data_IF_810097853061
#
_entry.id   IF_810097853061
#
_cell.length_a   1.000
_cell.length_b   1.000
_cell.length_c   1.000
_cell.angle_alpha   90.00
_cell.angle_beta   90.00
_cell.angle_gamma   90.00
#
_symmetry.space_group_name_H-M   'P 1'
#
loop_
_entity.id
_entity.type
_entity.pdbx_description
1 polymer ?
#
# COMPACT_ATOMS: atom_id res chain seq x y z
N UNK A 1 0.20 -5.95 -27.02
CA UNK A 1 0.15 -5.64 -26.20
C UNK A 1 0.00 -3.99 -26.17
N UNK A 2 0.05 -3.01 -27.01
CA UNK A 2 -0.08 -1.54 -27.09
C UNK A 2 -1.28 -1.39 -26.78
N UNK A 3 -2.80 -1.93 -27.84
CA UNK A 3 -3.83 -1.96 -27.46
C UNK A 3 -4.72 -1.76 -26.13
N UNK A 4 -4.28 -3.08 -25.70
CA UNK A 4 -4.55 -3.79 -24.07
C UNK A 4 -3.79 -2.63 -23.17
N UNK A 5 -2.23 -2.02 -23.29
CA UNK A 5 -2.09 -1.00 -22.29
C UNK A 5 -2.14 0.19 -22.16
N UNK A 6 -3.12 0.41 -23.12
CA UNK A 6 -3.47 2.08 -23.45
C UNK A 6 -4.94 2.84 -23.26
N UNK A 7 -5.27 3.90 -24.13
CA UNK A 7 -5.91 3.94 -23.55
C UNK A 7 -7.59 3.36 -23.93
N UNK A 8 -7.80 2.50 -24.58
CA UNK A 8 -8.95 1.91 -24.91
C UNK A 8 -8.75 0.18 -24.38
N UNK A 9 -8.26 0.20 -23.31
CA UNK A 9 -7.30 -0.94 -22.58
C UNK A 9 -7.69 -0.29 -21.03
N UNK A 10 -6.29 -0.93 -20.66
CA UNK A 10 -5.90 -0.77 -19.17
C UNK A 10 -6.14 0.86 -18.34
N UNK A 11 -6.02 1.57 -19.13
CA UNK A 11 -5.92 3.38 -19.03
C UNK A 11 -7.34 3.76 -19.59
N UNK A 12 -8.76 2.88 -20.18
CA UNK A 12 -9.83 3.47 -20.48
C UNK A 12 -10.92 2.93 -19.43
N UNK A 13 -12.45 2.59 -20.24
CA UNK A 13 -13.53 2.75 -19.48
C UNK A 13 -13.02 1.47 -17.99
N UNK A 14 -14.43 1.56 -17.13
CA UNK A 14 -13.90 0.05 -16.49
C UNK A 14 -14.34 -0.85 -16.78
N UNK A 15 -15.56 -0.86 -17.72
CA UNK A 15 -15.44 -1.84 -18.82
C UNK A 15 -14.27 -1.95 -19.50
N UNK A 16 -13.80 -1.37 -20.00
CA UNK A 16 -12.40 -1.40 -20.92
C UNK A 16 -11.54 -2.06 -20.56
N UNK A 17 -11.34 -1.58 -19.04
CA UNK A 17 -10.07 -2.30 -18.28
C UNK A 17 -10.59 -3.58 -17.51
N UNK A 18 -11.80 -4.40 -17.47
CA UNK A 18 -11.97 -5.56 -17.18
C UNK A 18 -11.86 -6.12 -18.22
N UNK A 19 -12.15 -6.38 -19.40
CA UNK A 19 -11.88 -6.88 -20.63
C UNK A 19 -10.39 -6.42 -20.71
N UNK A 20 -9.52 -6.25 -20.99
CA UNK A 20 -8.12 -5.61 -20.74
C UNK A 20 -7.17 -6.71 -19.72
N UNK A 21 -7.86 -6.75 -18.77
CA UNK A 21 -7.08 -7.58 -17.48
C UNK A 21 -7.49 -8.68 -18.20
N UNK A 22 -8.48 -9.24 -18.24
CA UNK A 22 -8.73 -10.79 -18.69
C UNK A 22 -8.12 -10.92 -20.33
N UNK A 23 -7.99 -10.34 -21.01
CA UNK A 23 -6.97 -10.21 -22.21
C UNK A 23 -5.55 -11.02 -21.87
N UNK A 24 -5.16 -9.92 -20.53
CA UNK A 24 -3.88 -10.16 -19.95
C UNK A 24 -3.52 -11.19 -19.65
N UNK A 25 -4.72 -11.64 -18.56
CA UNK A 25 -4.62 -13.27 -17.81
C UNK A 25 -4.41 -14.11 -19.30
N UNK A 26 -5.11 -14.26 -20.43
CA UNK A 26 -4.87 -14.68 -21.44
C UNK A 26 -3.88 -15.38 -21.73
N UNK A 27 -3.04 -13.91 -22.07
CA UNK A 27 -1.74 -13.53 -23.20
C UNK A 27 -0.97 -14.33 -22.35
N UNK A 28 -0.84 -14.22 -20.97
CA UNK A 28 -0.02 -14.66 -19.71
C UNK A 28 -0.08 -16.18 -20.28
N UNK A 29 -1.25 -17.07 -20.17
CA UNK A 29 -1.35 -18.29 -20.34
C UNK A 29 -0.60 -18.60 -21.91
N UNK A 30 -0.60 -17.83 -22.36
CA UNK A 30 -0.01 -18.88 -23.60
C UNK A 30 1.59 -17.91 -24.36
N UNK A 31 2.18 -16.59 -23.37
CA UNK A 31 3.11 -15.87 -24.16
C UNK A 31 3.74 -15.16 -22.81
N UNK A 32 3.70 -16.00 -22.25
CA UNK A 32 4.00 -15.12 -20.64
C UNK A 32 5.45 -14.23 -21.20
N UNK A 33 6.57 -14.57 -21.60
CA UNK A 33 7.80 -14.37 -21.37
C UNK A 33 8.06 -13.05 -22.53
N UNK A 34 6.97 -13.12 -23.80
CA UNK A 34 7.14 -12.13 -24.70
C UNK A 34 6.15 -10.95 -23.71
N UNK A 35 5.47 -11.21 -23.26
CA UNK A 35 4.35 -9.78 -22.84
C UNK A 35 5.09 -9.40 -21.54
N UNK A 36 5.72 -10.23 -20.79
CA UNK A 36 6.09 -9.63 -19.37
C UNK A 36 6.89 -8.50 -19.75
N UNK A 37 7.92 -8.47 -20.43
CA UNK A 37 8.90 -7.07 -20.35
C UNK A 37 8.57 -5.84 -20.97
N UNK A 38 7.13 -6.20 -21.81
CA UNK A 38 6.31 -4.91 -22.15
C UNK A 38 5.27 -4.59 -21.23
N UNK A 39 4.90 -5.37 -19.69
CA UNK A 39 4.08 -4.79 -18.89
C UNK A 39 5.04 -4.43 -17.86
N UNK A 40 5.92 -5.24 -17.56
CA UNK A 40 6.90 -4.44 -16.60
C UNK A 40 7.26 -2.93 -17.05
N UNK A 41 7.67 -2.51 -18.35
CA UNK A 41 8.01 -1.40 -19.02
C UNK A 41 6.75 -0.46 -18.63
N UNK A 42 5.74 -0.58 -18.97
CA UNK A 42 4.30 0.33 -18.35
C UNK A 42 3.74 0.30 -17.57
N UNK A 43 4.10 -0.49 -16.55
CA UNK A 43 3.49 -0.52 -14.79
C UNK A 43 4.18 0.10 -14.44
N UNK A 44 5.83 -0.03 -14.67
CA UNK A 44 7.02 0.48 -13.68
C UNK A 44 7.10 1.65 -13.38
N UNK A 45 6.31 2.63 -14.28
CA UNK A 45 6.01 3.90 -13.95
C UNK A 45 4.65 4.47 -13.02
N UNK A 46 3.78 3.61 -13.21
CA UNK A 46 2.53 2.94 -12.38
C UNK A 46 2.73 2.87 -11.03
N UNK A 47 3.71 1.91 -10.80
CA UNK A 47 3.92 1.56 -9.68
C UNK A 47 5.22 1.88 -8.96
N UNK A 48 5.44 3.56 -9.22
CA UNK A 48 6.98 4.24 -8.62
C UNK A 48 6.47 4.19 -7.06
N UNK A 49 6.96 3.81 -6.44
CA UNK A 49 6.41 4.02 -4.65
C UNK A 49 7.14 5.65 -4.42
N UNK A 50 8.06 5.98 -5.41
CA UNK A 50 8.86 7.61 -4.88
C UNK A 50 7.63 8.30 -5.31
N UNK A 51 6.65 8.25 -5.91
CA UNK A 51 5.36 8.84 -6.43
C UNK A 51 4.85 8.94 -5.23
N UNK A 52 4.91 7.95 -4.60
CA UNK A 52 3.67 7.57 -3.56
C UNK A 52 4.16 8.16 -2.24
N UNK A 53 5.47 8.13 -1.87
CA UNK A 53 6.25 8.42 -0.32
C UNK A 53 6.35 9.91 -0.57
N UNK A 54 5.94 10.65 -2.09
CA UNK A 54 6.39 12.26 -2.11
C UNK A 54 4.38 12.67 -1.46
N UNK A 55 4.04 11.59 -1.23
CA UNK A 55 2.87 12.33 -0.46
C UNK A 55 2.72 12.43 0.78
N UNK A 56 2.17 13.50 1.17
CA UNK A 56 1.91 14.19 2.89
C UNK A 56 1.17 13.22 3.37
N UNK A 57 1.22 13.07 4.83
CA UNK A 57 0.19 12.48 6.20
C UNK A 57 -1.04 13.65 5.72
N UNK A 58 -0.86 15.16 5.38
CA UNK A 58 -1.65 16.26 5.42
C UNK A 58 -2.36 15.74 3.51
N UNK A 59 -1.50 15.27 2.67
CA UNK A 59 -2.67 15.46 1.53
C UNK A 59 -3.65 13.99 1.27
N UNK A 60 -2.99 12.85 2.54
CA UNK A 60 -3.99 11.85 2.20
C UNK A 60 -5.24 12.38 3.27
N UNK A 61 -5.10 13.49 4.22
CA UNK A 61 -6.08 14.12 5.18
C UNK A 61 -7.25 14.54 4.37
N UNK A 62 -6.18 15.51 3.30
CA UNK A 62 -7.22 16.40 2.51
C UNK A 62 -8.02 14.83 1.59
N UNK A 63 -7.82 14.18 1.07
CA UNK A 63 -8.00 13.52 0.41
C UNK A 63 -9.19 12.63 0.52
N UNK A 64 -9.11 12.14 1.91
CA UNK A 64 -10.16 11.70 2.68
C UNK A 64 -11.58 12.66 3.04
N UNK A 65 -10.74 13.59 3.26
CA UNK A 65 -11.76 14.53 3.62
C UNK A 65 -12.91 14.68 2.52
N UNK A 66 -14.34 14.54 2.67
CA UNK A 66 -15.26 15.36 1.75
C UNK A 66 -14.80 16.20 1.18
N UNK A 67 -15.65 16.62 -0.16
CA UNK A 67 -15.67 17.18 -1.13
C UNK A 67 -16.83 18.64 -0.03
N UNK A 68 -16.23 19.98 -0.37
CA UNK A 68 -17.40 20.65 0.08
C UNK A 68 -16.93 21.17 1.76
N UNK A 69 -15.64 20.57 2.35
CA UNK A 69 -15.55 20.55 3.30
C UNK A 69 -13.36 20.54 3.71
N UNK A 70 -13.07 21.82 4.59
CA UNK A 70 -11.44 21.95 4.40
C UNK A 70 -11.09 21.13 5.09
N UNK A 71 -10.10 20.56 4.93
CA UNK A 71 -9.23 19.25 6.16
C UNK A 71 -8.94 19.93 7.30
N UNK A 72 -9.05 19.28 8.42
CA UNK A 72 -8.78 19.38 9.76
C UNK A 72 -7.39 18.82 9.97
N UNK A 73 -6.00 19.67 10.44
CA UNK A 73 -5.00 18.79 10.81
C UNK A 73 -4.56 18.82 11.66
N UNK A 74 -5.87 19.39 13.33
CA UNK A 74 -5.23 19.28 14.13
C UNK A 74 -4.85 17.33 15.03
N UNK A 75 -5.07 16.55 14.65
CA UNK A 75 -5.46 15.34 14.80
C UNK A 75 -3.82 14.63 14.32
N UNK A 76 -2.81 15.18 13.24
CA UNK A 76 -1.62 14.95 13.07
C UNK A 76 -0.88 14.31 14.13
N UNK A 77 -0.62 14.40 15.54
CA UNK A 77 0.37 14.72 16.55
C UNK A 77 -0.35 12.90 17.63
N UNK A 78 -1.36 12.51 16.90
CA UNK A 78 -1.91 11.19 17.85
C UNK A 78 -3.05 10.29 16.19
N UNK A 79 -2.87 8.91 16.47
CA UNK A 79 -2.96 8.44 15.34
C UNK A 79 -4.56 9.06 15.28
N UNK A 80 -5.05 9.18 14.12
CA UNK A 80 -6.20 9.57 13.41
C UNK A 80 -6.96 8.15 13.91
N UNK A 81 -8.22 8.60 14.95
CA UNK A 81 -9.73 7.79 14.86
C UNK A 81 -10.72 8.31 13.94
N UNK A 82 -11.39 8.72 13.30
CA UNK A 82 -12.20 9.38 12.53
C UNK A 82 -13.44 9.16 13.13
N UNK A 83 -13.62 10.24 14.20
CA UNK A 83 -14.36 10.64 15.25
C UNK A 83 -15.56 11.05 14.39
N UNK A 84 -16.54 10.91 14.66
CA UNK A 84 -17.96 11.44 14.10
C UNK A 84 -18.54 12.75 14.37
N UNK A 85 -18.80 14.00 14.01
CA UNK A 85 -19.52 14.69 13.84
C UNK A 85 -19.50 15.25 15.30
N UNK A 86 -18.81 16.21 16.04
CA UNK A 86 -19.33 17.03 17.14
C UNK A 86 -18.83 18.28 16.82
N UNK A 87 -19.96 19.52 16.84
CA UNK A 87 -19.45 20.93 16.84
C UNK A 87 -19.43 21.57 18.16
N UNK A 88 -17.43 21.59 18.40
CA UNK A 88 -16.96 22.06 19.76
C UNK A 88 -15.74 23.06 19.39
N UNK A 89 -16.13 24.33 18.90
CA UNK A 89 -15.16 25.36 19.10
C UNK A 89 -13.88 25.08 18.67
N UNK A 90 -13.28 25.67 17.88
CA UNK A 90 -11.84 26.02 17.38
C UNK A 90 -11.65 26.94 18.27
N UNK A 91 -10.28 26.49 18.72
CA UNK A 91 -9.43 27.63 19.50
C UNK A 91 -8.07 27.45 18.87
N UNK A 92 -8.39 28.40 18.29
CA UNK A 92 -6.80 28.24 17.33
C UNK A 92 -5.61 28.56 17.95
N UNK A 93 -4.57 27.63 17.88
CA UNK A 93 -3.84 27.56 18.44
C UNK A 93 -2.42 28.67 18.60
N UNK A 94 -1.38 28.88 19.40
CA UNK A 94 -0.56 30.30 19.57
C UNK A 94 0.34 29.84 18.80
N UNK A 95 0.19 29.01 17.22
CA UNK A 95 1.59 28.74 16.24
C UNK A 95 0.99 29.48 14.65
N UNK A 96 -0.56 29.88 14.84
CA UNK A 96 -1.29 30.51 14.37
C UNK A 96 -1.44 32.00 14.02
N UNK A 97 -1.60 32.03 15.46
CA UNK A 97 -1.05 33.42 15.76
C UNK A 97 0.19 34.12 15.54
N UNK A 98 1.27 33.25 15.32
CA UNK A 98 2.64 33.84 15.32
C UNK A 98 3.24 34.22 13.75
N UNK A 99 2.34 33.53 12.84
CA UNK A 99 2.20 33.14 11.57
C UNK A 99 1.75 34.76 10.85
N UNK A 100 0.70 35.25 11.32
CA UNK A 100 -0.58 36.40 11.00
C UNK A 100 -0.54 37.19 12.57
N UNK A 101 0.49 37.29 12.78
CA UNK A 101 0.23 38.01 14.43
C UNK A 101 -0.23 39.86 13.99
N UNK A 102 -0.15 40.22 12.50
CA UNK A 102 -0.76 41.52 12.67
C UNK A 102 -2.12 42.22 12.48
N UNK A 103 -2.98 41.13 12.01
CA UNK A 103 -4.71 41.34 12.01
C UNK A 103 -5.20 41.04 12.79
N UNK A 104 -4.65 39.61 13.75
CA UNK A 104 -5.59 39.49 14.95
C UNK A 104 -5.66 40.38 16.47
N UNK A 105 -4.78 41.44 16.26
CA UNK A 105 -4.79 42.07 17.55
C UNK A 105 -5.77 43.19 17.29
N UNK A 106 -6.37 43.78 15.73
CA UNK A 106 -7.11 44.45 15.64
C UNK A 106 -8.92 43.81 15.93
N UNK A 107 -8.88 42.68 15.15
CA UNK A 107 -10.43 41.77 16.05
C UNK A 107 -10.73 41.49 17.14
N UNK A 108 -9.69 41.91 18.07
CA UNK A 108 -9.68 41.00 20.03
C UNK A 108 -10.65 42.43 20.22
N UNK A 109 -10.48 43.55 20.21
CA UNK A 109 -11.16 44.93 20.82
C UNK A 109 -12.75 44.94 20.08
N UNK A 110 -13.07 44.24 19.01
CA UNK A 110 -14.54 44.69 18.37
C UNK A 110 -15.32 43.39 18.76
N UNK A 111 -15.01 42.25 19.34
CA UNK A 111 -15.97 40.96 19.61
C UNK A 111 -16.33 40.98 21.35
N UNK A 112 -15.80 41.99 21.65
CA UNK A 112 -17.09 41.91 23.22
C UNK A 112 -18.24 42.27 23.52
N UNK A 113 -18.84 42.89 21.77
CA UNK A 113 -20.18 43.64 21.74
C UNK A 113 -20.71 43.28 20.94
N UNK A 114 -21.33 41.60 20.85
CA UNK A 114 -22.83 40.97 20.58
C UNK A 114 -22.81 40.01 20.99
N UNK A 115 -23.35 39.14 21.31
CA UNK A 115 -24.10 37.75 21.17
C UNK A 115 -25.81 38.22 20.82
N UNK A 116 -25.64 37.19 19.61
CA UNK A 116 -27.14 36.29 19.18
C UNK A 116 -27.05 35.33 17.88
N UNK A 117 -27.60 34.84 18.41
CA UNK A 117 -27.71 33.20 17.45
C UNK A 117 -28.09 32.93 16.19
N UNK A 118 -26.95 33.27 15.45
CA UNK A 118 -26.88 33.28 13.67
C UNK A 118 -25.98 32.45 13.63
N UNK A 119 -25.39 31.62 13.01
CA UNK A 119 -24.82 31.16 12.42
C UNK A 119 -23.64 31.99 11.60
N UNK A 120 -22.44 32.57 12.57
CA UNK A 120 -21.95 33.34 11.40
C UNK A 120 -21.73 33.45 10.13
N UNK A 121 -22.27 34.44 9.53
CA UNK A 121 -22.43 34.58 8.00
C UNK A 121 -20.88 34.45 7.82
N UNK A 122 -19.98 34.40 6.79
CA UNK A 122 -18.94 34.51 6.53
C UNK A 122 -18.69 35.75 6.26
N UNK A 123 -17.94 36.66 6.29
CA UNK A 123 -18.36 37.55 5.46
C UNK A 123 -17.11 37.30 4.08
N UNK A 124 -17.52 38.10 3.02
CA UNK A 124 -17.09 37.90 1.82
C UNK A 124 -15.90 37.62 1.98
N UNK A 125 -14.70 38.11 2.65
CA UNK A 125 -13.27 37.90 2.37
C UNK A 125 -13.49 36.82 2.96
N UNK A 126 -14.10 36.09 4.39
CA UNK A 126 -13.91 34.44 4.80
C UNK A 126 -14.51 33.65 3.71
N UNK A 127 -15.16 34.18 2.73
CA UNK A 127 -16.08 33.51 1.75
C UNK A 127 -15.13 32.54 0.47
N UNK A 128 -14.18 34.02 0.39
CA UNK A 128 -13.29 34.28 -0.94
C UNK A 128 -12.23 33.69 -0.55
N UNK A 129 -11.36 33.16 1.22
CA UNK A 129 -10.36 32.81 1.71
C UNK A 129 -10.68 31.10 1.70
N UNK A 130 -12.19 31.22 1.93
CA UNK A 130 -12.48 29.83 1.77
C UNK A 130 -12.87 28.96 0.59
N UNK A 131 -13.14 29.72 -0.34
CA UNK A 131 -12.96 29.03 -1.77
C UNK A 131 -12.05 28.57 -2.27
N UNK A 132 -10.64 29.84 -2.31
CA UNK A 132 -9.17 30.16 -2.36
C UNK A 132 -8.73 28.03 -1.97
N UNK A 133 -9.37 28.01 -0.22
CA UNK A 133 -8.08 27.08 0.20
C UNK A 133 -9.40 25.77 -0.15
N UNK A 134 -10.17 25.66 -0.81
CA UNK A 134 -11.18 24.29 -1.25
C UNK A 134 -10.87 24.14 -2.92
N UNK A 135 -10.28 25.10 -3.49
CA UNK A 135 -9.72 24.97 -4.96
C UNK A 135 -8.47 24.34 -4.95
N UNK A 136 -7.83 24.75 -3.84
CA UNK A 136 -6.36 24.21 -3.95
C UNK A 136 -6.39 23.03 -3.04
N UNK A 137 -7.11 22.87 -2.23
CA UNK A 137 -7.25 20.98 -1.60
C UNK A 137 -8.37 20.01 -2.61
N UNK A 138 -9.09 20.66 -3.66
CA UNK A 138 -9.01 19.83 -4.85
C UNK A 138 -8.06 19.46 -5.74
N UNK A 139 -6.87 20.36 -5.85
CA UNK A 139 -6.01 20.24 -6.96
C UNK A 139 -5.32 18.57 -6.47
N UNK A 140 -5.07 19.13 -4.64
CA UNK A 140 -4.30 17.73 -4.08
C UNK A 140 -5.04 16.64 -4.36
N UNK A 141 -6.69 16.59 -4.00
CA UNK A 141 -7.57 15.58 -3.80
C UNK A 141 -7.20 14.87 -5.51
N UNK A 142 -7.08 15.71 -6.21
CA UNK A 142 -6.95 15.14 -7.86
C UNK A 142 -5.55 14.17 -8.15
N UNK A 143 -4.14 15.05 -7.46
CA UNK A 143 -3.10 14.27 -7.55
C UNK A 143 -3.04 12.80 -6.88
N UNK A 144 -3.74 12.82 -5.30
CA UNK A 144 -3.47 12.13 -4.40
C UNK A 144 -4.44 10.32 -5.58
N UNK A 145 -5.67 11.33 -5.84
CA UNK A 145 -6.79 9.88 -6.80
C UNK A 145 -6.19 9.20 -7.84
N UNK A 146 -5.38 10.32 -8.59
CA UNK A 146 -4.58 9.98 -9.67
C UNK A 146 -3.53 9.08 -9.75
N UNK A 147 -2.95 9.39 -8.38
CA UNK A 147 -1.23 8.24 -7.84
C UNK A 147 -1.82 7.04 -7.56
N UNK A 148 -3.05 7.36 -6.63
CA UNK A 148 -4.16 6.03 -6.46
C UNK A 148 -4.19 5.14 -7.41
N UNK A 149 -4.78 5.85 -8.62
CA UNK A 149 -5.89 5.06 -9.57
C UNK A 149 -4.57 4.07 -10.30
N UNK A 150 -3.39 4.86 -10.39
CA UNK A 150 -2.59 4.04 -11.42
C UNK A 150 -1.55 3.31 -10.40
N UNK A 151 -1.50 3.38 -9.19
CA UNK A 151 -0.93 1.98 -8.75
C UNK A 151 -1.87 1.12 -8.27
N UNK A 152 -2.84 1.23 -8.09
CA UNK A 152 -4.03 0.37 -7.78
C UNK A 152 -4.54 -0.52 -9.74
N UNK A 153 -4.39 0.13 -10.55
CA UNK A 153 -3.84 -0.47 -12.08
C UNK A 153 -2.56 -1.55 -11.58
N UNK A 154 -1.57 -0.72 -11.86
CA UNK A 154 -0.02 -1.99 -12.08
C UNK A 154 -0.56 -3.26 -11.20
N UNK A 155 -0.99 -2.79 -10.14
CA UNK A 155 -1.00 -4.18 -9.33
C UNK A 155 -2.06 -5.15 -9.88
N UNK A 156 -3.57 -4.40 -10.24
CA UNK A 156 -4.25 -5.32 -10.99
C UNK A 156 -3.96 -5.59 -11.97
N UNK A 157 -2.97 -5.31 -12.84
CA UNK A 157 -1.99 -6.00 -14.19
C UNK A 157 -1.38 -7.55 -13.79
N UNK A 158 -0.49 -6.81 -12.47
CA UNK A 158 0.84 -7.72 -12.16
C UNK A 158 -0.30 -8.78 -11.17
N UNK A 159 -1.54 -8.38 -10.36
CA UNK A 159 -1.89 -9.93 -10.29
C UNK A 159 -3.16 -10.52 -11.51
N UNK A 160 -3.35 -9.98 -12.66
CA UNK A 160 -3.71 -10.58 -13.75
C UNK A 160 -2.67 -11.96 -14.59
N UNK A 161 -1.55 -11.41 -14.70
CA UNK A 161 -0.79 -12.14 -14.81
C UNK A 161 -0.08 -13.09 -14.37
N UNK A 162 -0.56 -13.30 -12.93
CA UNK A 162 -0.25 -14.07 -11.70
C UNK A 162 -1.00 -14.82 -12.11
N UNK A 163 -2.69 -14.82 -12.09
CA UNK A 163 -3.52 -15.56 -12.18
C UNK A 163 -3.34 -16.18 -13.89
N UNK A 164 -2.94 -15.75 -14.79
CA UNK A 164 -3.35 -16.23 -15.87
C UNK A 164 -2.19 -17.09 -16.18
N UNK A 165 -0.73 -17.31 -15.71
CA UNK A 165 0.25 -18.21 -15.44
C UNK A 165 0.86 -18.10 -14.46
N UNK A 166 0.36 -18.92 -13.26
CA UNK A 166 1.10 -19.49 -11.99
C UNK A 166 2.36 -20.10 -12.20
N UNK A 167 2.51 -20.86 -13.14
CA UNK A 167 3.67 -21.83 -13.23
C UNK A 167 4.98 -21.17 -13.57
N UNK A 168 4.49 -20.26 -14.63
CA UNK A 168 5.60 -19.07 -15.92
C UNK A 168 5.75 -17.78 -14.74
N UNK A 169 5.12 -17.41 -14.13
CA UNK A 169 5.22 -16.27 -13.36
C UNK A 169 5.96 -16.42 -11.85
N UNK A 170 6.54 -18.15 -11.64
CA UNK A 170 7.15 -18.40 -10.69
C UNK A 170 9.10 -17.67 -11.40
N UNK A 171 9.30 -17.63 -11.68
CA UNK A 171 10.57 -17.17 -12.80
C UNK A 171 10.54 -15.66 -12.56
N UNK A 172 9.34 -14.63 -12.62
CA UNK A 172 9.35 -13.43 -12.50
C UNK A 172 8.90 -12.78 -11.21
N UNK A 173 8.97 -13.71 -10.28
CA UNK A 173 8.57 -13.41 -8.31
C UNK A 173 9.46 -12.24 -7.86
N UNK A 174 10.95 -12.75 -8.34
CA UNK A 174 11.33 -11.62 -8.04
C UNK A 174 11.51 -10.19 -8.40
N UNK A 175 11.32 -9.79 -9.40
CA UNK A 175 10.52 -8.47 -10.40
C UNK A 175 9.43 -7.96 -9.96
N UNK A 176 8.36 -9.38 -9.75
CA UNK A 176 7.25 -8.28 -9.48
C UNK A 176 7.09 -7.89 -7.48
N UNK A 177 8.09 -8.69 -6.49
CA UNK A 177 7.97 -8.50 -5.64
C UNK A 177 9.03 -6.91 -4.82
N UNK A 178 10.01 -6.86 -6.26
CA UNK A 178 10.77 -5.60 -6.35
C UNK A 178 9.78 -4.27 -6.70
N UNK A 179 8.98 -4.12 -6.83
CA UNK A 179 7.55 -3.60 -7.72
C UNK A 179 6.49 -3.62 -6.63
N UNK A 180 6.23 -4.48 -5.99
CA UNK A 180 4.92 -4.38 -4.83
C UNK A 180 5.18 -4.27 -3.81
N UNK A 181 6.59 -4.82 -2.84
CA UNK A 181 7.02 -4.37 -1.33
C UNK A 181 7.07 -2.97 -1.13
N UNK A 182 7.86 -2.19 -1.95
CA UNK A 182 7.71 -0.59 -1.75
C UNK A 182 6.54 -0.36 -1.49
N UNK A 183 5.55 -0.29 -2.16
CA UNK A 183 4.15 0.85 -2.28
C UNK A 183 3.33 -0.16 -1.06
N UNK A 184 3.70 -1.92 -0.51
CA UNK A 184 2.81 -1.98 1.11
C UNK A 184 3.77 -1.20 2.13
N UNK A 185 4.57 -0.17 1.62
CA UNK A 185 5.31 0.62 2.70
C UNK A 185 5.01 1.64 2.43
N UNK A 186 5.22 2.46 1.56
CA UNK A 186 5.19 4.11 1.25
C UNK A 186 3.19 4.34 0.87
N UNK A 187 2.54 3.24 0.79
CA UNK A 187 0.83 3.09 0.23
C UNK A 187 0.02 2.77 1.28
N UNK A 188 0.52 2.49 2.43
CA UNK A 188 -0.70 1.47 3.50
C UNK A 188 -1.76 2.21 3.22
N UNK A 189 -2.46 3.47 3.26
CA UNK A 189 -3.35 3.85 3.36
C UNK A 189 -4.68 3.88 2.30
N UNK A 190 -3.71 3.62 1.36
CA UNK A 190 -4.52 4.16 0.08
C UNK A 190 -4.57 3.12 -1.02
N UNK A 191 -3.12 1.97 -1.08
CA UNK A 191 -3.81 0.89 -1.80
C UNK A 191 -3.86 -0.33 -1.24
N UNK A 192 -3.87 -0.68 -0.09
CA UNK A 192 -3.18 -1.54 1.10
C UNK A 192 -4.08 -2.84 0.21
N UNK A 193 -5.19 -2.64 -0.06
CA UNK A 193 -5.98 -3.65 -0.65
C UNK A 193 -6.18 -4.16 -1.95
N UNK A 194 -5.22 -3.18 -2.76
CA UNK A 194 -4.50 -3.92 -4.06
C UNK A 194 -3.38 -4.62 -3.88
N UNK A 195 -2.32 -4.21 -2.74
CA UNK A 195 -1.26 -4.99 -2.51
C UNK A 195 -1.17 -6.28 -2.08
N UNK A 196 -2.81 -6.45 -1.17
CA UNK A 196 -2.93 -7.74 -0.39
C UNK A 196 -3.48 -8.67 -1.14
N UNK A 197 -4.29 -8.37 -2.20
CA UNK A 197 -4.89 -8.66 -3.60
C UNK A 197 -3.49 -9.53 -4.40
N UNK A 198 -2.61 -8.60 -4.90
CA UNK A 198 -1.91 -9.17 -5.81
C UNK A 198 -0.44 -10.05 -4.80
N UNK A 199 -0.38 -9.82 -3.68
CA UNK A 199 0.37 -10.58 -2.95
C UNK A 199 -0.11 -12.50 -2.41
N UNK A 200 -0.99 -12.08 -2.32
CA UNK A 200 -1.93 -13.15 -2.63
C UNK A 200 -1.75 -13.92 -3.95
N UNK A 201 -2.07 -13.62 -5.21
CA UNK A 201 -1.66 -14.33 -5.84
C UNK A 201 -0.29 -14.77 -6.19
N UNK A 202 0.65 -13.63 -6.25
CA UNK A 202 2.17 -13.86 -6.13
C UNK A 202 2.50 -15.17 -5.10
N UNK A 203 1.87 -15.48 -3.95
CA UNK A 203 2.07 -16.86 -2.92
C UNK A 203 1.60 -17.81 -4.06
N UNK A 204 0.58 -17.41 -4.54
CA UNK A 204 0.15 -19.00 -5.60
C UNK A 204 1.00 -19.30 -6.80
N UNK A 205 2.01 -17.89 -7.26
CA UNK A 205 3.23 -18.90 -8.24
C UNK A 205 4.38 -19.38 -7.18
N UNK A 206 4.29 -19.63 -6.16
CA UNK A 206 5.39 -20.26 -5.37
C UNK A 206 5.83 -21.62 -5.71
N UNK A 207 6.62 -22.60 -5.31
CA UNK A 207 7.14 -23.64 -6.40
C UNK A 207 6.24 -24.45 -5.26
N UNK A 208 6.15 -24.14 -3.75
CA UNK A 208 4.98 -24.65 -2.86
C UNK A 208 3.93 -23.70 -2.74
N UNK A 209 2.76 -24.32 -2.02
CA UNK A 209 1.55 -23.77 -2.21
C UNK A 209 1.54 -23.46 -0.66
N UNK A 210 2.08 -22.17 -0.71
CA UNK A 210 2.37 -21.18 0.66
C UNK A 210 0.58 -21.04 1.36
N UNK A 211 -0.09 -21.21 2.32
CA UNK A 211 -0.95 -20.72 3.26
C UNK A 211 -1.15 -19.09 3.08
N UNK A 212 -2.73 -19.28 2.96
CA UNK A 212 -2.85 -17.74 3.18
C UNK A 212 -2.20 -16.73 4.15
N UNK A 213 -1.88 -17.61 5.50
CA UNK A 213 -0.92 -16.78 6.30
C UNK A 213 0.08 -15.91 5.98
N UNK A 214 0.49 -16.57 5.02
CA UNK A 214 2.23 -16.06 4.57
C UNK A 214 2.15 -14.82 3.75
N UNK A 215 0.69 -14.50 2.65
CA UNK A 215 1.05 -13.10 2.22
C UNK A 215 0.58 -12.25 2.99
N UNK A 216 -0.79 -12.78 3.96
CA UNK A 216 -0.74 -11.91 5.30
C UNK A 216 -0.12 -10.99 6.11
N UNK A 217 0.94 -11.72 6.38
CA UNK A 217 2.14 -11.77 7.25
C UNK A 217 3.77 -10.81 6.50
N UNK A 218 3.46 -11.21 5.02
CA UNK A 218 4.13 -10.39 3.86
C UNK A 218 3.96 -9.02 4.02
N UNK A 219 2.69 -8.50 4.17
CA UNK A 219 2.11 -7.58 3.78
C UNK A 219 2.29 -6.65 4.96
N UNK A 220 1.96 -7.51 6.12
CA UNK A 220 2.42 -6.83 7.64
C UNK A 220 4.01 -6.64 7.93
N UNK A 221 5.10 -6.89 7.86
CA UNK A 221 6.61 -6.63 7.65
C UNK A 221 6.75 -6.23 6.45
N UNK A 222 5.84 -6.14 5.05
CA UNK A 222 6.44 -4.66 4.26
C UNK A 222 5.91 -3.71 4.75
N UNK A 223 4.81 -3.63 5.36
CA UNK A 223 4.25 -2.38 6.09
C UNK A 223 5.21 -1.59 7.33
N UNK A 224 5.38 -2.50 8.16
CA UNK A 224 6.17 -2.00 9.77
C UNK A 224 7.37 -2.56 9.52
N UNK A 225 8.23 -2.46 9.37
CA UNK A 225 9.83 -2.23 9.63
C UNK A 225 10.29 -2.80 11.21
N UNK A 226 9.71 -2.65 11.67
CA UNK A 226 9.97 -2.95 13.26
C UNK A 226 8.65 -3.48 14.27
N UNK A 227 8.81 -4.62 14.77
CA UNK A 227 7.73 -5.25 15.98
C UNK A 227 7.01 -4.20 16.83
N UNK A 228 7.82 -2.68 17.18
CA UNK A 228 7.81 -2.23 17.84
C UNK A 228 6.28 -1.47 17.38
N UNK A 229 6.02 -1.49 16.05
CA UNK A 229 4.71 -0.78 15.22
C UNK A 229 3.69 -1.24 14.88
N UNK A 230 3.38 -2.92 15.64
CA UNK A 230 2.89 -3.52 15.18
C UNK A 230 1.86 -3.93 16.43
N UNK A 231 0.12 -4.06 15.65
CA UNK A 231 -0.09 -4.06 17.04
C UNK A 231 -0.32 -5.79 17.75
N UNK A 232 -0.71 -5.88 19.04
CA UNK A 232 -0.47 -7.10 19.72
C UNK A 232 -1.11 -8.65 18.15
N UNK A 233 -2.42 -8.13 17.85
CA UNK A 233 -3.11 -9.16 16.75
C UNK A 233 -1.68 -9.22 15.46
N UNK A 234 -1.79 -7.94 15.08
CA UNK A 234 -0.81 -8.16 13.89
C UNK A 234 0.70 -8.90 13.42
N UNK A 235 1.06 -8.59 14.97
CA UNK A 235 1.96 -9.32 15.35
C UNK A 235 1.86 -10.83 15.85
N UNK A 236 0.81 -11.01 15.91
CA UNK A 236 0.43 -13.02 16.26
C UNK A 236 0.09 -13.06 14.67
N UNK A 237 -0.19 -12.76 13.99
CA UNK A 237 -0.46 -12.76 12.40
C UNK A 237 1.03 -13.13 11.74
N UNK A 238 1.92 -12.11 11.90
CA UNK A 238 3.21 -12.45 11.73
C UNK A 238 3.75 -13.84 12.04
N UNK A 239 4.05 -14.20 13.65
CA UNK A 239 4.21 -15.72 13.95
C UNK A 239 3.45 -16.75 13.58
N UNK A 240 2.40 -16.34 12.93
CA UNK A 240 1.34 -17.46 12.08
C UNK A 240 1.60 -17.48 10.72
N UNK A 241 2.48 -16.70 10.27
CA UNK A 241 2.42 -17.11 8.91
C UNK A 241 3.95 -17.27 8.86
N UNK A 242 5.28 -16.99 9.70
CA UNK A 242 6.41 -17.42 9.70
C UNK A 242 6.22 -19.44 10.28
N UNK A 243 5.26 -19.83 10.93
CA UNK A 243 5.01 -21.26 11.67
C UNK A 243 4.07 -21.24 10.09
N UNK A 244 3.39 -21.30 9.58
CA UNK A 244 2.80 -21.50 8.16
C UNK A 244 3.96 -21.84 6.80
N UNK A 245 4.86 -20.50 6.51
CA UNK A 245 5.70 -20.78 5.49
C UNK A 245 6.38 -22.02 6.11
N UNK A 246 6.86 -22.41 7.42
CA UNK A 246 7.92 -23.04 7.63
C UNK A 246 7.00 -24.86 7.51
N UNK A 247 5.95 -24.64 7.69
CA UNK A 247 5.25 -26.42 7.53
C UNK A 247 4.98 -26.34 6.34
N UNK A 248 4.60 -25.33 5.37
CA UNK A 248 4.08 -25.06 3.46
C UNK A 248 5.69 -25.66 3.06
N UNK A 249 6.67 -25.53 3.55
CA UNK A 249 8.15 -25.70 2.69
C UNK A 249 8.40 -27.47 3.48
N UNK A 250 7.97 -27.67 4.08
CA UNK A 250 8.23 -29.07 4.46
C UNK A 250 9.28 -29.54 4.77
N UNK A 251 9.97 -28.57 4.94
CA UNK A 251 11.72 -29.18 5.53
C UNK A 251 12.43 -28.64 4.07
N UNK A 252 12.26 -28.62 2.83
CA UNK A 252 12.68 -28.50 2.19
C UNK A 252 12.92 -27.03 1.83
N UNK A 253 14.57 -26.88 0.88
CA UNK A 253 14.58 -24.94 0.65
C UNK A 253 13.95 -24.78 -0.61
N UNK A 254 13.49 -23.74 -0.41
CA UNK A 254 13.07 -23.20 -2.08
C UNK A 254 13.23 -22.90 -3.00
N UNK A 255 13.31 -22.71 -4.11
CA UNK A 255 14.24 -22.17 -5.32
C UNK A 255 13.98 -20.52 -4.71
N UNK A 256 15.10 -19.99 -5.40
CA UNK A 256 15.64 -18.62 -5.16
C UNK A 256 14.54 -17.78 -5.31
N UNK A 257 13.53 -17.69 -6.60
CA UNK A 257 12.69 -17.01 -6.98
C UNK A 257 11.66 -16.81 -6.06
N UNK A 258 11.06 -18.05 -5.49
CA UNK A 258 9.87 -18.20 -3.71
C UNK A 258 10.71 -17.85 -2.93
N UNK A 259 11.81 -18.38 -2.50
CA UNK A 259 12.72 -17.77 -1.60
C UNK A 259 12.59 -15.78 -1.65
N UNK A 260 13.12 -15.35 -2.67
CA UNK A 260 13.15 -13.97 -2.51
C UNK A 260 11.59 -13.05 -2.18
N UNK A 261 10.76 -13.94 -2.27
CA UNK A 261 9.68 -13.81 -2.20
C UNK A 261 9.12 -13.63 -0.38
N UNK A 262 9.66 -14.79 0.01
CA UNK A 262 9.81 -14.96 1.16
C UNK A 262 10.05 -14.56 2.32
N UNK A 263 11.57 -14.19 1.36
CA UNK A 263 12.70 -13.67 2.53
C UNK A 263 12.16 -12.45 3.58
N UNK A 264 11.68 -11.03 3.11
CA UNK A 264 11.18 -10.26 4.04
C UNK A 264 10.65 -10.58 5.54
N UNK A 265 10.02 -11.44 5.65
CA UNK A 265 9.34 -12.64 6.63
C UNK A 265 10.35 -13.09 7.24
N UNK A 266 10.94 -13.56 7.04
CA UNK A 266 11.95 -14.26 7.35
C UNK A 266 12.62 -12.93 8.21
N UNK A 267 13.47 -12.53 7.72
CA UNK A 267 14.34 -11.63 7.95
C UNK A 267 14.38 -10.39 9.15
N UNK A 268 12.63 -10.25 8.88
CA UNK A 268 12.08 -9.54 10.08
C UNK A 268 11.94 -10.43 11.45
N UNK A 269 11.49 -11.69 10.95
CA UNK A 269 11.66 -12.56 12.27
C UNK A 269 13.02 -12.76 12.96
N UNK A 270 13.96 -12.89 12.40
CA UNK A 270 15.16 -12.68 12.37
C UNK A 270 15.53 -11.47 13.28
N UNK A 271 15.43 -10.07 12.91
CA UNK A 271 15.97 -9.46 13.57
C UNK A 271 14.87 -8.61 14.38
N UNK A 272 13.95 -8.51 14.57
CA UNK A 272 12.77 -8.23 15.91
C UNK A 272 12.96 -9.55 16.51
N UNK A 273 13.19 -9.61 17.35
CA UNK A 273 13.49 -10.68 18.38
C UNK A 273 11.96 -10.89 19.33
N UNK A 274 11.44 -9.79 19.61
CA UNK A 274 10.12 -10.25 20.88
C UNK A 274 8.66 -10.82 19.51
N UNK A 275 9.46 -11.38 18.57
CA UNK A 275 8.46 -12.25 17.79
C UNK A 275 8.22 -13.96 18.82
N UNK A 276 9.02 -13.83 19.33
CA UNK A 276 9.35 -14.78 20.29
C UNK A 276 10.16 -16.03 20.38
N UNK A 277 11.22 -16.41 20.77
CA UNK A 277 12.56 -16.98 20.69
C UNK A 277 12.36 -18.51 20.05
N UNK A 278 11.19 -19.13 19.55
CA UNK A 278 10.87 -20.36 18.92
C UNK A 278 10.57 -19.95 17.22
N UNK A 279 10.01 -18.70 17.00
CA UNK A 279 9.35 -18.17 16.26
C UNK A 279 10.95 -17.33 15.51
N UNK A 280 11.89 -17.00 15.97
CA UNK A 280 13.44 -16.70 15.93
C UNK A 280 13.84 -17.61 15.22
N UNK A 281 14.12 -18.67 16.38
CA UNK A 281 15.00 -20.12 15.91
C UNK A 281 13.75 -21.14 14.28
N UNK A 282 12.98 -20.99 14.17
CA UNK A 282 12.54 -21.42 13.13
C UNK A 282 12.79 -20.58 11.59
N UNK A 283 12.86 -19.15 12.22
CA UNK A 283 13.47 -18.42 11.01
C UNK A 283 14.54 -18.66 10.70
N UNK A 284 15.32 -19.02 11.60
CA UNK A 284 17.56 -18.88 11.36
C UNK A 284 17.51 -20.20 11.13
N UNK A 285 16.58 -21.32 11.46
CA UNK A 285 16.89 -22.56 10.93
C UNK A 285 16.42 -22.41 9.44
N UNK A 286 15.56 -21.88 9.05
CA UNK A 286 15.11 -21.71 7.94
C UNK A 286 15.60 -21.37 6.78
N UNK A 287 16.62 -19.86 7.08
CA UNK A 287 17.41 -19.34 6.73
C UNK A 287 18.93 -20.18 6.57
N UNK A 288 19.53 -20.59 7.44
CA UNK A 288 20.48 -21.79 7.55
C UNK A 288 20.38 -22.62 6.83
N UNK A 289 19.01 -23.25 6.22
CA UNK A 289 18.67 -24.02 5.01
C UNK A 289 19.15 -23.76 3.88
N UNK A 290 19.06 -22.99 3.87
CA UNK A 290 18.84 -22.01 2.19
C UNK A 290 20.43 -21.62 2.18
N UNK A 291 20.92 -21.18 3.01
CA UNK A 291 22.86 -20.51 3.06
C UNK A 291 23.67 -22.22 2.80
N UNK A 292 23.55 -23.73 3.01
CA UNK A 292 23.79 -24.17 3.14
C UNK A 292 24.60 -24.87 1.71
N UNK A 293 25.73 -24.47 1.18
CA UNK A 293 26.18 -25.28 -0.44
C UNK A 293 26.56 -26.52 -0.72
N UNK A 294 25.08 -27.27 -0.81
CA UNK A 294 25.48 -29.05 -1.10
C UNK A 294 24.11 -29.54 -0.77
N UNK A 295 22.87 -29.18 -0.76
CA UNK A 295 21.77 -29.92 -0.67
C UNK A 295 21.05 -29.47 -1.63
N UNK A 296 20.47 -30.64 -2.58
CA UNK A 296 20.60 -30.76 -4.15
C UNK A 296 18.90 -30.33 -4.25
N UNK A 297 18.52 -28.90 -5.10
CA UNK A 297 17.43 -28.57 -4.82
C UNK A 297 16.76 -29.88 -5.47
N UNK A 298 15.29 -30.08 -5.17
CA UNK A 298 14.52 -31.16 -5.73
C UNK A 298 14.13 -30.44 -7.29
N UNK A 299 15.02 -31.55 -8.57
CA UNK A 299 14.27 -30.80 -9.75
C UNK A 299 12.94 -30.86 -10.10
N UNK A 300 12.44 -29.85 -10.72
CA UNK A 300 11.30 -29.48 -10.92
C UNK A 300 10.20 -30.88 -11.36
N UNK A 301 10.00 -31.59 -10.86
CA UNK A 301 9.52 -32.55 -11.23
C UNK A 301 8.21 -33.10 -10.18
N UNK A 302 7.69 -32.55 -9.76
CA UNK A 302 6.30 -32.87 -8.94
C UNK A 302 5.55 -31.85 -9.18
N UNK A 303 5.19 -31.95 -10.53
CA UNK A 303 3.51 -31.52 -10.98
C UNK A 303 3.12 -32.88 -11.80
N UNK A 304 2.52 -33.18 -11.41
CA UNK A 304 1.63 -34.29 -11.83
C UNK A 304 0.33 -34.06 -11.08
#
# INVERSE_FOLDING_TARGET
CGAVLGEFGIRGSAFDRACALGALESLAGYALDDVMPRVLEAVSGDLDAESVCALTAKDIVVWATPRGQLARFEQLESGYVPQQQEEKNVKISKEDKKLYGALAKEFAAEKAAKKKDEKPKMTKQEEEVFNARLAEEEGVRATVAAIKESAELGLAVLSSLCKGNRKGMHAHLPAVSRLVWPLARAARRLVAGGVKATAREMALCCSCRLSEQVPEALFLVSESPSYSNLTPDDAANVRGGVRALVADMGGYPLPVESFELVFPLLRFAVENPPVGSEVQDLALKTVAQHASPGQAWPSAGIIG
#
